data_IF_030052648376
#
_entry.id   IF_030052648376
#
_cell.length_a   1.000
_cell.length_b   1.000
_cell.length_c   1.000
_cell.angle_alpha   90.00
_cell.angle_beta   90.00
_cell.angle_gamma   90.00
#
_symmetry.space_group_name_H-M   'P 1'
#
loop_
_entity.id
_entity.type
_entity.pdbx_description
1 polymer ?
#
# COMPACT_ATOMS: atom_id res chain seq x y z
N UNK A 1 -29.42 -22.35 -8.84
CA UNK A 1 -29.11 -21.18 -8.82
C UNK A 1 -29.33 -20.19 -8.02
N UNK A 2 -30.23 -20.10 -7.14
CA UNK A 2 -30.92 -19.72 -6.41
C UNK A 2 -30.82 -18.98 -4.87
N UNK A 3 -30.06 -19.84 -4.42
CA UNK A 3 -29.28 -19.76 -2.87
C UNK A 3 -27.73 -19.15 -2.97
N UNK A 4 -26.93 -18.74 -3.84
CA UNK A 4 -25.89 -18.10 -3.66
C UNK A 4 -25.66 -16.42 -3.64
N UNK A 5 -26.80 -15.87 -4.88
CA UNK A 5 -27.74 -14.59 -4.43
C UNK A 5 -28.08 -14.46 -3.92
N UNK A 6 -29.10 -15.15 -2.85
CA UNK A 6 -29.84 -14.56 -2.09
C UNK A 6 -28.78 -14.43 -0.46
N UNK A 7 -27.71 -15.42 -0.53
CA UNK A 7 -26.70 -15.17 0.57
C UNK A 7 -26.03 -13.41 0.16
N UNK A 8 -25.41 -14.07 -0.86
CA UNK A 8 -24.31 -12.55 -1.37
C UNK A 8 -25.50 -11.09 -1.25
N UNK A 9 -26.51 -11.19 -1.37
CA UNK A 9 -28.05 -9.97 -0.68
C UNK A 9 -27.92 -9.48 0.41
N UNK A 10 -28.30 -11.09 1.52
CA UNK A 10 -28.29 -10.57 2.29
C UNK A 10 -26.62 -10.34 3.44
N UNK A 11 -25.71 -10.51 2.84
CA UNK A 11 -24.80 -10.17 3.65
C UNK A 11 -24.22 -8.82 3.07
N UNK A 12 -24.40 -8.58 1.78
CA UNK A 12 -24.48 -6.49 1.59
C UNK A 12 -25.23 -5.93 2.43
N UNK A 13 -26.44 -6.46 2.79
CA UNK A 13 -27.04 -5.85 3.69
C UNK A 13 -26.88 -5.36 4.42
N UNK A 14 -26.15 -6.94 5.28
CA UNK A 14 -25.61 -7.17 6.85
C UNK A 14 -24.28 -5.82 6.71
N UNK A 15 -23.40 -6.15 5.80
CA UNK A 15 -22.44 -5.05 5.77
C UNK A 15 -22.88 -3.97 5.69
N UNK A 16 -23.80 -3.22 4.78
CA UNK A 16 -24.68 -2.15 4.98
C UNK A 16 -25.15 -1.36 6.70
N UNK A 17 -25.44 -2.24 7.32
CA UNK A 17 -26.13 -2.25 8.80
C UNK A 17 -24.44 -2.03 9.95
N UNK A 18 -23.47 -2.48 9.25
CA UNK A 18 -22.38 -2.83 10.38
C UNK A 18 -21.85 -1.15 11.14
N UNK A 19 -21.98 -0.54 10.39
CA UNK A 19 -21.71 1.22 10.81
C UNK A 19 -23.00 1.64 12.15
N UNK A 20 -23.63 0.96 11.70
CA UNK A 20 -25.08 1.52 12.39
C UNK A 20 -25.50 0.74 13.73
N UNK A 21 -25.03 -0.84 14.19
CA UNK A 21 -25.63 -1.29 14.82
C UNK A 21 -24.53 -1.33 16.35
N UNK A 22 -24.41 -1.77 17.31
CA UNK A 22 -24.02 -2.02 18.34
C UNK A 22 -22.58 -2.53 18.05
N UNK A 23 -21.54 -2.13 18.54
CA UNK A 23 -19.88 -2.50 18.98
C UNK A 23 -19.85 -4.17 18.90
N UNK A 24 -20.84 -4.49 20.57
CA UNK A 24 -20.83 -6.12 20.72
C UNK A 24 -21.64 -6.83 19.19
N UNK A 25 -22.61 -6.22 18.62
CA UNK A 25 -23.58 -6.92 17.44
C UNK A 25 -22.51 -6.98 15.86
N UNK A 26 -21.67 -5.47 15.68
CA UNK A 26 -20.78 -5.22 15.42
C UNK A 26 -19.49 -6.04 15.22
N UNK A 27 -18.88 -6.85 16.19
CA UNK A 27 -18.01 -7.76 16.69
C UNK A 27 -18.59 -9.13 16.37
N UNK A 28 -19.52 -9.77 16.50
CA UNK A 28 -20.09 -10.48 16.15
C UNK A 28 -20.41 -10.65 13.99
N UNK A 29 -20.67 -9.85 13.74
CA UNK A 29 -20.80 -9.59 12.44
C UNK A 29 -19.36 -9.75 11.75
N UNK A 30 -18.74 -9.25 12.37
CA UNK A 30 -17.12 -8.96 11.34
C UNK A 30 -16.75 -10.18 11.68
N UNK A 31 -16.71 -10.90 12.68
CA UNK A 31 -16.44 -12.64 13.19
C UNK A 31 -16.97 -13.34 11.99
N UNK A 32 -17.83 -13.58 11.90
CA UNK A 32 -18.87 -14.48 11.09
C UNK A 32 -18.10 -14.07 9.95
N UNK A 33 -18.31 -13.05 9.24
CA UNK A 33 -17.96 -12.79 7.71
C UNK A 33 -16.27 -13.04 7.41
N UNK A 34 -15.15 -12.87 8.20
CA UNK A 34 -13.83 -13.40 8.60
C UNK A 34 -13.51 -14.48 8.68
N UNK A 35 -14.95 -15.52 9.23
CA UNK A 35 -14.35 -17.04 9.14
C UNK A 35 -15.55 -17.45 8.07
N UNK A 36 -16.04 -17.13 7.26
CA UNK A 36 -17.14 -17.33 6.43
C UNK A 36 -15.76 -18.00 4.66
N UNK A 37 -16.68 -19.20 4.24
CA UNK A 37 -15.61 -19.82 3.59
C UNK A 37 -16.05 -19.20 2.26
N UNK A 38 -16.94 -17.82 2.35
CA UNK A 38 -17.33 -16.98 1.41
C UNK A 38 -16.13 -16.00 0.89
N UNK A 39 -15.05 -15.53 -0.02
CA UNK A 39 -14.30 -14.42 -0.42
C UNK A 39 -14.93 -13.16 0.13
N UNK A 40 -16.01 -13.16 -0.62
CA UNK A 40 -16.57 -11.83 -1.06
C UNK A 40 -17.45 -10.73 0.56
N UNK A 41 -17.26 -12.04 1.84
CA UNK A 41 -17.75 -11.64 3.19
C UNK A 41 -16.07 -11.52 4.07
N UNK A 42 -15.63 -11.83 3.48
CA UNK A 42 -14.12 -11.87 4.22
C UNK A 42 -13.61 -10.14 4.02
N UNK A 43 -13.57 -10.43 2.60
CA UNK A 43 -13.69 -9.17 2.04
C UNK A 43 -14.37 -7.68 2.41
N UNK A 44 -15.19 -7.86 2.78
CA UNK A 44 -16.04 -6.90 3.18
C UNK A 44 -15.64 -6.77 4.92
N UNK A 45 -15.31 -6.95 5.55
CA UNK A 45 -14.72 -7.30 6.71
C UNK A 45 -13.39 -6.72 6.92
N UNK A 46 -12.63 -7.37 5.83
CA UNK A 46 -10.83 -6.42 6.07
C UNK A 46 -11.32 -4.71 5.45
N UNK A 47 -12.27 -4.76 4.68
CA UNK A 47 -12.78 -3.11 4.01
C UNK A 47 -12.91 -2.33 5.34
N UNK A 48 -13.90 -2.87 6.18
CA UNK A 48 -14.35 -2.62 7.65
C UNK A 48 -13.43 -2.28 8.38
N UNK A 49 -12.38 -3.67 8.76
CA UNK A 49 -11.51 -3.19 9.86
C UNK A 49 -10.63 -1.89 9.42
N UNK A 50 -9.87 -2.21 8.21
CA UNK A 50 -8.97 -1.22 7.47
C UNK A 50 -9.33 -0.09 8.11
N UNK A 51 -10.42 0.62 7.83
CA UNK A 51 -10.74 1.61 8.03
C UNK A 51 -11.04 2.05 9.86
N UNK A 52 -11.50 0.82 10.35
CA UNK A 52 -12.22 0.80 12.00
C UNK A 52 -10.60 0.13 13.06
N UNK A 53 -9.84 0.14 12.86
CA UNK A 53 -8.67 -0.63 13.07
C UNK A 53 -8.43 -0.72 14.45
N UNK A 54 -8.39 -1.89 15.67
CA UNK A 54 -7.99 -1.78 16.77
C UNK A 54 -7.27 -2.70 17.00
N UNK A 55 -6.46 -2.85 17.82
CA UNK A 55 -5.72 -4.34 18.35
C UNK A 55 -6.56 -5.43 18.94
N UNK A 56 -7.39 -5.24 18.90
CA UNK A 56 -8.63 -6.60 19.50
C UNK A 56 -8.93 -7.14 18.09
N UNK A 57 -8.41 -6.97 17.00
CA UNK A 57 -8.37 -7.59 15.36
C UNK A 57 -7.07 -8.28 15.08
N UNK A 58 -6.11 -7.72 16.00
CA UNK A 58 -5.05 -8.07 15.09
C UNK A 58 -4.72 -10.20 15.17
N UNK A 59 -5.29 -11.04 16.35
CA UNK A 59 -5.20 -12.15 16.52
C UNK A 59 -6.07 -12.69 15.34
N UNK A 60 -7.48 -12.39 14.96
CA UNK A 60 -8.41 -12.40 14.16
C UNK A 60 -8.05 -13.01 12.74
N UNK A 61 -7.27 -11.84 12.77
CA UNK A 61 -6.58 -11.73 11.20
C UNK A 61 -6.00 -12.45 11.20
N UNK A 62 -4.63 -12.60 11.66
CA UNK A 62 -3.77 -13.25 12.15
C UNK A 62 -4.35 -14.95 11.33
N UNK A 63 -5.39 -15.36 12.00
CA UNK A 63 -6.34 -16.50 12.01
C UNK A 63 -6.57 -16.36 11.07
N UNK A 64 -7.19 -15.66 10.17
CA UNK A 64 -7.78 -15.66 9.04
C UNK A 64 -6.79 -15.40 8.09
N UNK A 65 -5.60 -15.05 8.20
CA UNK A 65 -4.78 -15.04 6.98
C UNK A 65 -3.99 -16.84 6.73
N UNK A 66 -3.99 -16.93 7.98
CA UNK A 66 -3.40 -18.92 7.61
C UNK A 66 -4.39 -19.15 7.45
N UNK A 67 -5.63 -19.34 7.63
CA UNK A 67 -6.29 -19.95 6.74
C UNK A 67 -7.03 -20.02 5.69
N UNK A 68 -6.99 -18.72 5.30
CA UNK A 68 -7.53 -18.18 3.96
C UNK A 68 -6.99 -18.25 2.72
N UNK A 69 -5.56 -16.98 3.32
CA UNK A 69 -4.47 -16.90 2.55
C UNK A 69 -5.40 -15.84 1.07
N UNK A 70 -6.16 -14.93 1.67
CA UNK A 70 -6.71 -14.06 0.63
C UNK A 70 -6.07 -12.97 0.05
N UNK A 71 -5.72 -12.53 -0.96
CA UNK A 71 -4.81 -11.39 -1.95
C UNK A 71 -5.46 -10.26 -1.40
N UNK A 72 -7.03 -9.83 -1.14
CA UNK A 72 -7.40 -8.90 -0.85
C UNK A 72 -7.25 -8.71 0.81
N UNK A 73 -6.81 -9.34 1.49
CA UNK A 73 -6.46 -8.98 2.75
C UNK A 73 -4.76 -8.16 2.80
N UNK A 74 -4.27 -8.67 2.00
CA UNK A 74 -2.69 -7.89 1.80
C UNK A 74 -2.85 -6.27 1.91
N UNK A 75 -3.85 -5.10 1.63
CA UNK A 75 -3.94 -4.12 1.99
C UNK A 75 -4.08 -3.69 3.52
N UNK A 76 -5.11 -4.70 4.19
CA UNK A 76 -4.97 -4.43 5.59
C UNK A 76 -3.94 -4.80 6.20
N UNK A 77 -3.39 -6.20 6.08
CA UNK A 77 -1.90 -6.51 6.10
C UNK A 77 -0.89 -5.45 6.96
N UNK A 78 -0.39 -4.98 5.50
CA UNK A 78 0.65 -3.79 4.93
C UNK A 78 0.04 -2.53 5.78
N UNK A 79 -1.50 -2.41 5.98
CA UNK A 79 -1.78 -0.92 6.54
C UNK A 79 -1.38 -1.62 8.17
N UNK A 80 -1.74 -2.39 9.23
CA UNK A 80 -2.36 -2.53 10.63
C UNK A 80 -1.49 -3.76 10.43
N UNK A 81 -0.88 -4.35 10.39
CA UNK A 81 0.07 -5.28 11.24
C UNK A 81 0.97 -5.18 11.58
N UNK A 82 1.81 -6.00 12.77
CA UNK A 82 2.82 -5.16 13.40
C UNK A 82 3.92 -5.90 12.07
N UNK A 83 4.96 -5.04 12.72
CA UNK A 83 6.24 -5.31 11.57
C UNK A 83 6.57 -6.82 11.61
N UNK A 84 6.64 -7.31 13.21
CA UNK A 84 7.13 -8.77 13.34
C UNK A 84 6.35 -9.43 12.54
N UNK A 85 5.06 -9.74 12.22
CA UNK A 85 4.24 -10.73 11.35
C UNK A 85 4.23 -10.26 10.18
N UNK A 86 4.46 -8.76 9.63
CA UNK A 86 5.36 -8.87 7.89
C UNK A 86 6.49 -9.49 7.80
N UNK A 87 7.51 -9.26 8.74
CA UNK A 87 8.51 -10.18 8.32
C UNK A 87 8.50 -12.04 8.46
N UNK A 88 7.67 -12.05 9.39
CA UNK A 88 7.57 -13.37 9.46
C UNK A 88 6.78 -13.98 8.17
N UNK A 89 5.61 -13.44 7.79
CA UNK A 89 4.91 -14.13 6.34
C UNK A 89 5.55 -13.29 5.20
N UNK A 90 6.68 -12.75 5.28
CA UNK A 90 7.39 -12.08 3.87
C UNK A 90 7.49 -12.38 2.60
N UNK A 91 7.67 -13.63 2.88
CA UNK A 91 7.42 -14.53 1.24
C UNK A 91 6.54 -14.76 0.89
N UNK A 92 5.03 -15.29 1.81
CA UNK A 92 3.74 -15.05 0.84
C UNK A 92 3.15 -13.62 0.91
N UNK A 93 3.52 -13.03 1.43
CA UNK A 93 3.17 -11.27 1.39
C UNK A 93 3.67 -10.73 -0.55
N UNK A 94 5.56 -11.46 -0.24
CA UNK A 94 6.07 -10.49 -1.33
C UNK A 94 5.38 -11.28 -2.29
N UNK A 95 4.82 -12.52 -2.53
CA UNK A 95 4.64 -13.39 -4.03
C UNK A 95 3.32 -12.57 -4.23
N UNK A 96 1.93 -11.73 -3.49
CA UNK A 96 1.49 -11.13 -4.26
C UNK A 96 1.61 -9.53 -5.03
N UNK A 97 2.99 -9.91 -5.42
CA UNK A 97 3.75 -8.41 -6.03
C UNK A 97 4.98 -9.20 -6.95
N UNK A 98 3.79 -9.82 -8.01
CA UNK A 98 5.12 -10.25 -9.36
C UNK A 98 5.24 -9.36 -10.41
N UNK A 99 6.25 -9.24 -10.81
CA UNK A 99 6.60 -7.70 -11.47
C UNK A 99 5.99 -8.04 -12.65
N UNK A 100 5.18 -8.86 -13.05
CA UNK A 100 4.32 -8.84 -14.39
C UNK A 100 3.22 -8.31 -14.32
N UNK A 101 2.41 -8.32 -12.60
CA UNK A 101 1.43 -7.88 -12.27
C UNK A 101 1.95 -6.12 -11.57
N UNK A 102 2.93 -5.96 -11.32
CA UNK A 102 3.10 -4.45 -10.85
C UNK A 102 3.45 -3.82 -12.15
N UNK A 103 3.74 -3.98 -13.92
CA UNK A 103 3.65 -3.39 -14.76
C UNK A 103 2.37 -2.57 -15.05
N UNK A 104 1.58 -3.14 -14.35
CA UNK A 104 0.03 -2.31 -15.07
C UNK A 104 -0.76 -1.91 -13.93
N UNK A 105 -0.22 -2.72 -12.94
CA UNK A 105 -0.73 -2.46 -11.37
C UNK A 105 -0.26 -0.91 -10.70
N UNK A 106 -0.43 -0.21 -10.87
CA UNK A 106 0.31 0.97 -10.25
C UNK A 106 0.16 1.21 -8.36
N UNK A 107 -1.27 0.07 -8.39
CA UNK A 107 -2.13 0.57 -6.88
C UNK A 107 -1.33 -1.10 -6.02
N UNK A 108 -0.91 -1.79 -6.83
CA UNK A 108 -0.25 -2.99 -6.58
C UNK A 108 1.25 -2.38 -5.82
N UNK A 109 1.86 -1.63 -7.02
CA UNK A 109 3.48 -1.00 -6.97
C UNK A 109 3.45 -0.48 -6.02
N UNK A 110 2.44 0.54 -5.41
CA UNK A 110 2.10 1.28 -4.24
C UNK A 110 1.84 0.63 -3.23
N UNK A 111 1.46 -0.26 -2.62
CA UNK A 111 1.25 -1.24 -1.81
C UNK A 111 2.50 -1.93 -1.62
N UNK A 112 3.38 -2.80 -2.88
CA UNK A 112 4.68 -3.70 -2.14
C UNK A 112 5.32 -2.58 -1.68
N UNK A 113 5.34 -1.30 -2.24
CA UNK A 113 6.30 -0.01 -1.84
C UNK A 113 6.30 0.36 -0.61
N UNK A 114 4.90 0.23 0.21
CA UNK A 114 4.65 0.76 1.40
C UNK A 114 5.20 -0.29 2.50
N UNK A 115 4.52 -1.81 1.99
CA UNK A 115 5.15 -2.92 2.42
C UNK A 115 6.36 -2.73 3.03
N UNK A 116 7.20 -2.55 1.60
CA UNK A 116 9.03 -2.58 2.00
C UNK A 116 8.83 -1.54 2.63
N UNK A 117 8.69 -0.01 3.16
CA UNK A 117 9.01 0.92 3.71
C UNK A 117 8.65 0.23 5.10
N UNK A 118 7.87 -0.76 5.66
CA UNK A 118 7.36 -0.66 6.89
C UNK A 118 8.57 -1.75 7.50
N UNK A 119 8.84 -2.42 6.67
CA UNK A 119 10.22 -3.43 6.89
C UNK A 119 11.58 -3.32 6.26
N UNK A 120 11.82 -2.08 6.22
CA UNK A 120 12.91 -1.59 5.11
C UNK A 120 14.36 -1.98 5.99
N UNK A 121 14.41 -1.84 7.40
CA UNK A 121 15.66 -1.76 7.84
C UNK A 121 15.97 -3.66 7.96
N UNK A 122 15.16 -4.44 7.82
CA UNK A 122 15.17 -5.83 7.90
C UNK A 122 15.18 -6.42 6.54
N UNK A 123 15.60 -6.01 5.35
CA UNK A 123 15.26 -6.13 3.87
C UNK A 123 16.23 -5.50 3.13
N UNK A 124 17.51 -5.14 3.39
CA UNK A 124 18.77 -4.32 2.91
C UNK A 124 18.88 -5.03 1.69
N UNK A 125 18.90 -6.47 1.11
CA UNK A 125 19.41 -6.85 0.05
C UNK A 125 18.16 -6.86 -1.15
N UNK A 126 16.94 -6.48 -0.88
CA UNK A 126 15.72 -6.72 -1.54
C UNK A 126 15.38 -5.08 -1.68
N UNK A 127 15.98 -4.14 -0.62
CA UNK A 127 15.76 -2.45 -1.14
C UNK A 127 17.05 -2.27 -2.08
N UNK A 128 18.22 -2.89 -2.30
CA UNK A 128 19.64 -2.89 -2.84
C UNK A 128 19.19 -3.23 -4.35
N UNK A 129 18.57 -4.31 -4.47
CA UNK A 129 17.75 -4.85 -5.68
C UNK A 129 16.48 -3.54 -6.24
N UNK A 130 15.71 -3.06 -5.18
CA UNK A 130 15.15 -2.77 -6.17
C UNK A 130 15.39 -1.55 -6.72
N UNK A 131 16.62 -0.60 -5.76
CA UNK A 131 17.35 0.69 -5.92
C UNK A 131 18.01 0.57 -7.60
N UNK A 132 18.30 -0.27 -7.54
CA UNK A 132 19.11 -1.00 -9.56
C UNK A 132 18.08 -1.18 -9.91
N UNK A 133 17.45 -2.00 -10.19
CA UNK A 133 15.93 -2.30 -10.85
C UNK A 133 14.75 -0.85 -11.17
N UNK A 134 14.62 -0.66 -10.19
CA UNK A 134 13.36 0.35 -9.98
C UNK A 134 13.59 1.79 -8.91
N UNK A 135 14.29 2.56 -9.28
CA UNK A 135 15.23 3.50 -8.80
C UNK A 135 13.42 4.83 -8.51
N UNK A 136 12.38 4.48 -8.67
CA UNK A 136 11.26 5.60 -8.65
C UNK A 136 10.41 4.35 -7.07
N UNK A 137 10.36 3.22 -7.53
CA UNK A 137 10.02 2.63 -6.27
C UNK A 137 10.95 2.42 -5.05
N UNK A 138 12.49 2.89 -5.16
CA UNK A 138 13.16 2.90 -4.13
C UNK A 138 13.03 4.46 -3.31
N UNK A 139 12.79 5.30 -4.21
CA UNK A 139 13.03 6.69 -3.87
C UNK A 139 11.36 6.66 -2.95
N UNK A 140 10.31 6.14 -3.56
CA UNK A 140 9.00 6.20 -2.64
C UNK A 140 8.98 5.53 -0.90
N UNK A 141 10.32 4.40 -1.41
CA UNK A 141 10.56 4.07 0.21
C UNK A 141 10.89 4.81 1.14
N UNK A 142 11.96 5.39 0.41
CA UNK A 142 12.96 6.11 1.21
C UNK A 142 11.91 7.62 1.68
N UNK A 143 11.39 8.12 0.60
CA UNK A 143 10.38 9.30 1.50
C UNK A 143 9.20 8.88 2.29
N UNK A 144 8.55 7.70 2.26
CA UNK A 144 7.79 7.05 3.12
C UNK A 144 8.18 6.63 4.97
N UNK A 145 9.91 6.38 4.45
CA UNK A 145 10.54 6.50 6.13
C UNK A 145 11.20 7.82 6.00
N UNK A 146 10.85 8.83 5.29
CA UNK A 146 11.84 10.35 6.39
C UNK A 146 13.15 9.84 5.89
N UNK A 147 13.95 9.17 5.28
CA UNK A 147 15.25 8.92 5.12
C UNK A 147 15.93 10.01 3.92
N UNK A 148 16.83 10.05 4.18
CA UNK A 148 17.53 11.40 3.25
C UNK A 148 18.27 10.38 2.14
N UNK A 149 18.07 11.31 0.93
CA UNK A 149 18.77 10.46 -0.22
C UNK A 149 19.59 11.37 -0.89
N UNK A 150 21.08 11.03 -1.60
CA UNK A 150 21.87 11.63 -1.44
C UNK A 150 21.36 12.11 -2.95
N UNK A 151 21.41 13.99 -2.72
CA UNK A 151 21.13 15.07 -3.76
C UNK A 151 21.71 14.48 -5.54
N UNK A 152 23.27 13.96 -5.35
CA UNK A 152 23.73 13.96 -6.54
C UNK A 152 22.90 12.68 -7.49
N UNK A 153 22.63 11.26 -6.28
CA UNK A 153 21.89 10.56 -7.17
C UNK A 153 20.52 10.67 -7.68
N UNK A 154 19.90 11.42 -6.74
CA UNK A 154 18.16 11.70 -6.59
C UNK A 154 17.93 12.99 -8.16
N UNK A 155 19.31 13.35 -8.31
CA UNK A 155 19.62 14.85 -9.75
C UNK A 155 19.84 13.21 -11.10
N UNK A 156 20.52 12.57 -10.73
CA UNK A 156 20.82 11.15 -11.60
C UNK A 156 19.17 10.67 -12.22
N UNK A 157 18.40 10.57 -11.27
CA UNK A 157 17.46 10.09 -11.29
C UNK A 157 16.32 10.59 -12.01
N UNK A 158 16.35 11.96 -11.75
CA UNK A 158 15.06 13.35 -12.00
C UNK A 158 16.01 13.48 -13.75
N UNK A 159 17.01 13.31 -14.14
CA UNK A 159 17.55 13.13 -15.59
C UNK A 159 17.47 12.22 -16.19
N UNK A 160 17.05 10.71 -15.72
CA UNK A 160 16.12 9.94 -16.20
C UNK A 160 14.78 9.75 -16.71
N UNK A 161 14.02 10.57 -15.70
CA UNK A 161 12.60 10.35 -15.73
C UNK A 161 11.99 11.92 -15.55
N UNK A 162 12.46 12.78 -16.40
CA UNK A 162 12.09 14.47 -16.47
C UNK A 162 10.77 14.63 -16.28
N UNK A 163 9.55 14.06 -16.79
CA UNK A 163 8.51 14.27 -16.56
C UNK A 163 7.39 13.46 -15.67
N UNK A 164 8.16 12.90 -14.63
CA UNK A 164 7.74 11.98 -13.24
C UNK A 164 7.02 13.23 -13.00
N UNK A 165 5.82 13.47 -12.53
CA UNK A 165 5.14 13.83 -11.31
C UNK A 165 4.84 13.80 -9.86
N UNK A 166 5.49 11.91 -10.11
CA UNK A 166 5.66 11.41 -8.89
C UNK A 166 6.96 11.58 -8.21
N UNK A 167 7.85 12.03 -8.82
CA UNK A 167 9.51 12.38 -8.48
C UNK A 167 9.33 13.49 -7.70
N UNK A 168 8.65 14.19 -9.16
CA UNK A 168 8.74 15.60 -8.75
C UNK A 168 8.04 16.22 -7.25
N UNK A 169 7.10 15.39 -6.99
CA UNK A 169 6.52 15.70 -5.80
C UNK A 169 6.86 15.27 -4.47
N UNK A 170 7.31 14.36 -4.47
CA UNK A 170 8.27 13.24 -3.41
C UNK A 170 9.55 14.33 -3.16
N UNK A 171 9.84 14.57 -4.40
CA UNK A 171 11.82 15.78 -3.87
C UNK A 171 10.91 16.88 -3.17
N UNK A 172 9.65 17.45 -3.58
CA UNK A 172 9.53 18.63 -2.62
C UNK A 172 9.25 18.40 -1.49
N UNK A 173 8.59 17.37 -0.81
CA UNK A 173 8.35 16.60 0.05
C UNK A 173 9.55 16.68 0.79
N UNK A 174 10.61 16.10 0.40
CA UNK A 174 11.98 15.53 0.71
C UNK A 174 12.92 16.81 0.68
N UNK A 175 12.47 17.80 0.39
CA UNK A 175 13.21 18.91 0.59
C UNK A 175 14.65 19.19 -0.67
N UNK A 176 14.53 18.18 -1.36
CA UNK A 176 15.20 18.09 -2.54
C UNK A 176 15.97 19.28 -3.95
N UNK A 177 14.76 19.93 -3.74
CA UNK A 177 14.42 21.24 -5.25
C UNK A 177 15.30 21.91 -4.96
N UNK A 178 15.82 22.56 -3.61
CA UNK A 178 17.16 23.78 -3.77
C UNK A 178 18.31 22.86 -4.49
N UNK A 179 18.34 21.56 -3.78
CA UNK A 179 19.55 21.07 -4.73
C UNK A 179 19.57 20.76 -6.65
N UNK A 180 18.29 20.18 -6.74
CA UNK A 180 18.00 20.17 -8.06
C UNK A 180 18.20 21.18 -9.06
N UNK A 181 17.43 22.35 -8.54
CA UNK A 181 17.29 23.61 -9.08
C UNK A 181 18.43 24.06 -8.89
N UNK A 182 19.77 24.20 -8.37
CA UNK A 182 21.06 24.71 -8.12
C UNK A 182 22.14 24.18 -9.75
N UNK A 183 21.70 22.38 -9.68
CA UNK A 183 22.17 21.73 -10.26
C UNK A 183 21.78 21.72 -11.72
N UNK A 184 20.11 22.60 -11.82
CA UNK A 184 20.04 22.36 -13.29
C UNK A 184 19.25 24.00 -13.46
N UNK A 185 20.60 24.29 -14.18
CA UNK A 185 20.99 25.83 -14.99
C UNK A 185 19.30 25.96 -15.82
N UNK A 186 18.69 25.30 -16.37
CA UNK A 186 17.58 24.89 -17.78
C UNK A 186 16.68 24.52 -16.92
N UNK A 187 16.22 24.08 -15.61
CA UNK A 187 14.85 24.05 -15.39
C UNK A 187 14.23 25.32 -15.08
N UNK A 188 13.53 25.89 -15.38
CA UNK A 188 12.26 26.62 -16.28
C UNK A 188 11.28 26.31 -15.01
N UNK A 189 10.73 27.25 -14.05
CA UNK A 189 9.59 27.32 -13.61
C UNK A 189 7.93 27.17 -14.39
N UNK A 190 8.44 27.11 -15.58
CA UNK A 190 7.16 27.26 -16.40
C UNK A 190 6.24 25.90 -17.19
N UNK A 191 6.87 24.97 -16.32
CA UNK A 191 6.82 23.13 -16.70
C UNK A 191 5.76 23.23 -15.68
N UNK A 192 5.57 23.83 -14.50
CA UNK A 192 4.54 22.74 -13.20
C UNK A 192 3.35 24.05 -13.28
N UNK A 193 2.94 24.64 -13.47
CA UNK A 193 1.65 25.58 -13.89
C UNK A 193 1.75 25.43 -15.41
N UNK A 194 0.73 24.90 -16.11
CA UNK A 194 -0.24 24.39 -17.45
C UNK A 194 -1.09 25.91 -17.50
N UNK A 195 -1.34 26.86 -17.09
CA UNK A 195 -1.82 27.96 -17.53
C UNK A 195 -0.91 29.26 -17.85
N UNK A 196 -0.45 29.34 -18.82
CA UNK A 196 -0.45 31.05 -19.12
C UNK A 196 -1.99 31.72 -19.06
N UNK A 197 -2.13 32.53 -18.22
CA UNK A 197 -3.02 33.89 -18.10
C UNK A 197 -2.41 34.68 -18.92
N UNK A 198 -2.93 34.99 -20.04
CA UNK A 198 -3.43 36.26 -20.72
C UNK A 198 -4.83 36.16 -20.98
#
# INVERSE_FOLDING_TARGET
>A
LNSYFKKESASLILNALCPYISESNRNKLLCYFLKSNYRNNRKRAYIYILDNWSPKYQKIIERTWETYGDDEIINLLVAKMPKSFLLKNFKEISSNFEEKDLEYDFRLKILRNRFYARIFDRIPSELKKLKDEDPISFIFIMKERGNKIEPSWAIEIYKKFPRSRFLSRWYAEMGLWKDILKKDQNFSFKNILGKTIT
#
